data_IF_694145476132
#
_entry.id   IF_694145476132
#
_cell.length_a   1.000
_cell.length_b   1.000
_cell.length_c   1.000
_cell.angle_alpha   90.00
_cell.angle_beta   90.00
_cell.angle_gamma   90.00
#
_symmetry.space_group_name_H-M   'P 1'
#
loop_
_entity.id
_entity.type
_entity.pdbx_description
1 polymer ?
#
# COMPACT_ATOMS: atom_id res chain seq x y z
N UNK A 1 -21.19 2.38 1.69
CA UNK A 1 -19.83 3.14 1.34
C UNK A 1 -18.76 2.15 0.75
N UNK A 2 -18.46 0.83 1.58
CA UNK A 2 -17.72 -0.44 0.95
C UNK A 2 -17.43 -0.48 -0.72
N UNK A 3 -18.60 -1.25 -0.70
CA UNK A 3 -18.92 -1.11 -2.36
C UNK A 3 -18.82 -0.12 -3.46
N UNK A 4 -18.56 1.52 -2.59
CA UNK A 4 -18.41 2.54 -3.97
C UNK A 4 -17.05 2.62 -3.87
N UNK A 5 -16.57 2.31 -2.77
CA UNK A 5 -14.64 2.36 -2.81
C UNK A 5 -14.56 1.04 -3.53
N UNK A 6 -14.78 0.59 -3.76
CA UNK A 6 -14.27 -0.77 -4.37
C UNK A 6 -15.08 -0.30 -6.06
N UNK A 7 -16.56 -0.20 -6.23
CA UNK A 7 -16.40 0.37 -7.46
C UNK A 7 -15.01 1.68 -8.21
N UNK A 8 -15.07 2.82 -7.50
CA UNK A 8 -14.54 3.27 -7.33
C UNK A 8 -13.23 3.41 -8.19
N UNK A 9 -12.63 2.40 -7.18
CA UNK A 9 -10.87 2.05 -7.44
C UNK A 9 -11.21 0.73 -8.85
N UNK A 10 -11.96 0.21 -9.32
CA UNK A 10 -11.98 -0.67 -10.16
C UNK A 10 -12.02 0.60 -11.79
N UNK A 11 -12.81 1.34 -11.05
CA UNK A 11 -13.04 2.30 -12.11
C UNK A 11 -11.52 3.23 -12.74
N UNK A 12 -11.13 3.42 -11.83
CA UNK A 12 -9.47 4.49 -11.45
C UNK A 12 -8.68 3.65 -12.03
N UNK A 13 -8.67 2.71 -12.00
CA UNK A 13 -7.49 1.35 -12.40
C UNK A 13 -7.51 2.03 -13.74
N UNK A 14 -8.61 1.33 -14.46
CA UNK A 14 -8.21 1.45 -15.87
C UNK A 14 -7.94 3.02 -16.44
N UNK A 15 -7.82 3.82 -15.47
CA UNK A 15 -7.82 5.38 -15.85
C UNK A 15 -6.77 6.29 -15.79
N UNK A 16 -5.57 5.53 -15.00
CA UNK A 16 -5.20 5.85 -14.72
C UNK A 16 -3.81 6.73 -15.08
N UNK A 17 -3.97 6.11 -16.61
CA UNK A 17 -2.63 6.79 -18.00
C UNK A 17 -3.91 7.27 -18.68
N UNK A 18 -4.76 7.91 -18.22
CA UNK A 18 -5.53 8.65 -19.50
C UNK A 18 -5.62 10.18 -19.30
N UNK A 19 -5.67 10.39 -17.73
CA UNK A 19 -5.58 12.19 -17.87
C UNK A 19 -4.11 12.43 -17.15
N UNK A 20 -3.55 13.56 -17.52
CA UNK A 20 -2.03 13.64 -16.43
C UNK A 20 -2.37 13.02 -15.28
N UNK A 21 -1.09 12.64 -14.34
CA UNK A 21 -1.05 12.25 -12.91
C UNK A 21 -1.70 13.82 -12.26
N UNK A 22 -1.27 14.20 -12.37
CA UNK A 22 -1.68 15.91 -11.29
C UNK A 22 -3.33 16.04 -11.52
N UNK A 23 -3.62 15.72 -12.75
CA UNK A 23 -5.37 16.01 -12.87
C UNK A 23 -5.99 15.06 -12.40
N UNK A 24 -5.34 13.60 -12.49
CA UNK A 24 -5.56 12.62 -11.83
C UNK A 24 -5.72 12.51 -10.74
N UNK A 25 -4.74 13.15 -9.84
CA UNK A 25 -4.83 13.05 -8.18
C UNK A 25 -6.49 14.07 -7.59
N UNK A 26 -6.33 15.05 -7.96
CA UNK A 26 -7.36 16.06 -7.59
C UNK A 26 -8.53 15.65 -8.15
N UNK A 27 -9.15 15.33 -9.09
CA UNK A 27 -10.05 14.61 -9.57
C UNK A 27 -10.86 13.20 -8.60
N UNK A 28 -9.73 12.34 -8.10
CA UNK A 28 -9.89 11.64 -7.02
C UNK A 28 -9.59 11.85 -5.53
N UNK A 29 -10.32 10.72 -4.84
CA UNK A 29 -10.15 10.74 -3.21
C UNK A 29 -8.88 10.57 -2.90
N UNK A 30 -8.08 10.89 -2.24
CA UNK A 30 -6.86 10.22 -1.44
C UNK A 30 -6.82 8.86 -1.57
N UNK A 31 -7.82 8.00 -0.58
CA UNK A 31 -7.64 6.51 -0.49
C UNK A 31 -8.10 5.57 -1.82
N UNK A 32 -8.70 6.95 -2.68
CA UNK A 32 -8.89 5.56 -4.24
C UNK A 32 -7.10 6.25 -4.93
N UNK A 33 -6.41 7.23 -4.96
CA UNK A 33 -5.23 7.95 -5.36
C UNK A 33 -4.23 6.96 -4.95
N UNK A 34 -4.40 6.74 -3.55
CA UNK A 34 -3.23 5.86 -3.28
C UNK A 34 -3.46 4.11 -3.39
N UNK A 35 -4.53 3.96 -2.96
CA UNK A 35 -4.29 2.39 -3.32
C UNK A 35 -4.12 1.64 -5.07
N UNK A 36 -4.66 3.15 -6.16
CA UNK A 36 -4.54 2.89 -7.23
C UNK A 36 -3.04 3.06 -8.14
N UNK A 37 -2.35 4.19 -6.80
CA UNK A 37 -1.16 4.30 -7.49
C UNK A 37 -0.11 2.71 -7.24
N UNK A 38 -0.83 2.49 -5.98
CA UNK A 38 0.49 1.48 -4.85
C UNK A 38 -0.20 -0.06 -6.26
N UNK A 39 -1.59 -0.28 -6.74
CA UNK A 39 -1.45 -1.45 -7.48
C UNK A 39 -0.58 -1.25 -8.36
N UNK A 40 -0.70 0.11 -9.71
CA UNK A 40 0.05 0.48 -10.81
C UNK A 40 1.93 0.20 -10.60
N UNK A 41 2.03 0.87 -9.34
CA UNK A 41 3.42 0.71 -9.30
C UNK A 41 4.06 -0.85 -8.91
N UNK A 42 2.88 -1.95 -8.19
CA UNK A 42 3.11 -2.93 -8.13
C UNK A 42 3.28 -3.78 -9.53
N UNK A 43 2.29 -3.28 -10.10
CA UNK A 43 2.66 -4.60 -11.64
C UNK A 43 3.62 -3.97 -12.35
N UNK A 44 4.04 -2.60 -13.04
CA UNK A 44 4.16 -2.01 -13.20
C UNK A 44 6.20 -2.22 -12.90
N UNK A 45 6.53 -2.34 -11.48
CA UNK A 45 7.47 -2.93 -10.72
C UNK A 45 7.72 -4.55 -11.21
N UNK A 46 7.17 -5.53 -11.30
CA UNK A 46 6.87 -6.43 -11.79
C UNK A 46 7.23 -6.93 -13.31
N UNK A 47 6.72 -5.63 -14.15
CA UNK A 47 7.09 -5.82 -15.78
C UNK A 47 8.52 -5.58 -15.86
N UNK A 48 8.86 -3.98 -14.87
CA UNK A 48 10.18 -3.92 -15.09
C UNK A 48 11.14 -4.84 -14.83
N UNK A 49 10.80 -5.88 -13.73
CA UNK A 49 11.38 -7.19 -13.23
C UNK A 49 11.86 -7.88 -14.36
N UNK A 50 10.51 -8.83 -14.86
CA UNK A 50 10.64 -9.50 -15.96
C UNK A 50 11.18 -8.71 -17.47
N UNK A 51 11.09 -7.65 -17.25
CA UNK A 51 12.24 -7.40 -18.75
C UNK A 51 13.54 -7.29 -18.31
N UNK A 52 14.11 -6.85 -17.51
CA UNK A 52 15.38 -7.04 -17.54
C UNK A 52 16.14 -8.28 -17.11
N UNK A 53 14.88 -9.17 -16.68
CA UNK A 53 15.60 -10.58 -17.27
C UNK A 53 15.87 -11.43 -18.07
N UNK A 54 15.43 -10.73 -19.40
CA UNK A 54 15.57 -11.19 -21.07
C UNK A 54 16.99 -10.59 -21.68
N UNK A 55 18.27 -10.68 -20.20
CA UNK A 55 19.56 -10.46 -21.05
C UNK A 55 19.90 -11.03 -21.23
N UNK A 56 19.60 -12.27 -21.49
CA UNK A 56 20.04 -13.43 -22.35
C UNK A 56 20.74 -12.75 -24.03
N UNK A 57 21.44 -12.41 -24.79
CA UNK A 57 21.98 -12.95 -25.82
C UNK A 57 21.11 -13.80 -26.52
N UNK A 58 20.32 -12.82 -27.70
CA UNK A 58 19.78 -13.19 -29.16
C UNK A 58 18.73 -12.79 -29.47
N UNK A 59 19.10 -11.92 -30.89
CA UNK A 59 17.88 -11.66 -31.55
C UNK A 59 17.12 -10.39 -31.84
N UNK A 60 17.60 -9.53 -32.10
CA UNK A 60 17.11 -8.08 -32.32
C UNK A 60 15.50 -8.66 -33.26
N UNK A 61 14.34 -8.76 -32.86
CA UNK A 61 13.36 -9.33 -33.56
C UNK A 61 12.12 -8.48 -33.28
N UNK A 62 11.91 -7.43 -34.03
CA UNK A 62 11.02 -6.40 -35.15
C UNK A 62 9.84 -6.15 -33.98
N UNK A 63 10.08 -4.76 -33.39
CA UNK A 63 8.88 -3.50 -33.68
C UNK A 63 8.29 -3.78 -32.35
N UNK A 64 8.57 -2.42 -31.61
CA UNK A 64 7.54 -1.45 -30.62
C UNK A 64 8.32 -1.72 -29.29
N UNK A 65 9.04 -0.60 -29.18
CA UNK A 65 9.53 -0.44 -27.36
C UNK A 65 10.46 -1.41 -27.02
N UNK A 66 11.28 -0.55 -26.38
CA UNK A 66 12.39 -1.20 -26.10
C UNK A 66 11.83 -1.45 -24.61
N UNK A 67 12.21 -3.02 -24.26
CA UNK A 67 11.60 -3.51 -22.95
C UNK A 67 11.58 -2.59 -21.56
N UNK A 68 10.80 -1.93 -20.94
CA UNK A 68 11.04 -1.65 -19.88
C UNK A 68 11.83 -2.01 -18.61
N UNK A 69 13.18 -1.46 -18.28
CA UNK A 69 14.26 -2.48 -17.44
C UNK A 69 13.56 -1.74 -16.30
N UNK A 70 14.50 -2.50 -15.29
CA UNK A 70 14.27 -1.43 -13.60
C UNK A 70 14.75 -0.12 -13.54
N UNK A 71 15.95 -0.15 -14.03
CA UNK A 71 16.54 0.97 -14.33
C UNK A 71 15.81 2.31 -15.13
N UNK A 72 15.08 2.58 -16.17
CA UNK A 72 14.31 3.23 -16.90
C UNK A 72 13.32 3.71 -15.97
N UNK A 73 12.39 2.24 -15.17
CA UNK A 73 11.26 2.55 -14.33
C UNK A 73 11.68 3.52 -13.17
N UNK A 74 12.90 3.42 -12.63
CA UNK A 74 13.17 4.08 -10.98
C UNK A 74 13.63 5.41 -11.63
N UNK A 75 14.23 5.93 -12.51
CA UNK A 75 14.30 7.20 -13.30
C UNK A 75 13.15 7.86 -13.21
N UNK A 76 11.67 7.11 -13.95
CA UNK A 76 10.43 7.87 -14.37
C UNK A 76 9.51 8.07 -12.55
N UNK A 77 10.40 7.14 -11.70
CA UNK A 77 9.50 6.97 -10.47
C UNK A 77 10.22 8.49 -9.80
N UNK A 78 11.36 8.59 -9.86
CA UNK A 78 12.42 9.96 -9.39
C UNK A 78 11.63 11.19 -10.16
N UNK A 79 11.57 10.99 -11.19
CA UNK A 79 10.86 11.99 -12.00
C UNK A 79 9.13 12.55 -11.03
N UNK A 80 8.32 11.61 -11.05
CA UNK A 80 7.43 11.70 -10.76
C UNK A 80 7.51 12.21 -9.32
N UNK A 81 7.89 11.46 -8.45
CA UNK A 81 8.47 12.32 -6.94
C UNK A 81 8.93 13.86 -6.96
N UNK A 82 9.54 14.11 -7.90
CA UNK A 82 10.14 15.43 -8.10
C UNK A 82 8.65 16.26 -8.56
N UNK A 83 8.04 15.88 -9.22
CA UNK A 83 6.39 16.81 -9.28
C UNK A 83 5.81 16.37 -8.47
N UNK A 84 5.68 15.34 -7.66
CA UNK A 84 5.14 15.61 -6.38
C UNK A 84 5.41 16.68 -5.69
N UNK A 85 6.72 16.70 -5.18
CA UNK A 85 7.71 17.51 -4.63
C UNK A 85 7.40 19.11 -5.00
N UNK A 86 7.28 19.55 -6.15
CA UNK A 86 6.95 20.63 -6.71
C UNK A 86 5.54 21.21 -6.50
N UNK A 87 4.31 20.01 -6.68
CA UNK A 87 3.17 20.42 -6.20
C UNK A 87 2.72 20.54 -4.95
N UNK A 88 3.04 19.93 -3.85
CA UNK A 88 3.25 20.44 -2.34
C UNK A 88 3.18 21.19 -2.47
N UNK A 89 4.13 22.26 -3.12
CA UNK A 89 4.87 23.61 -2.60
C UNK A 89 3.89 24.90 -3.06
N UNK A 90 2.47 24.71 -4.53
CA UNK A 90 1.19 25.21 -4.79
C UNK A 90 0.45 25.75 -3.63
N UNK A 91 -0.18 26.50 -3.98
CA UNK A 91 -1.40 27.06 -3.50
C UNK A 91 -2.84 25.75 -3.44
N UNK A 92 -2.35 24.66 -2.83
CA UNK A 92 -3.33 24.08 -2.52
C UNK A 92 -3.90 24.11 -1.21
N UNK A 93 -5.18 23.19 -1.35
CA UNK A 93 -6.52 23.36 -0.52
C UNK A 93 -5.65 22.19 0.67
N UNK A 94 -6.30 22.91 1.93
CA UNK A 94 -5.53 21.80 2.75
C UNK A 94 -6.38 20.56 2.83
N UNK A 95 -7.21 19.98 2.30
CA UNK A 95 -7.11 18.14 1.75
C UNK A 95 -6.19 18.30 0.79
N UNK A 96 -6.52 19.03 -0.48
CA UNK A 96 -5.35 18.62 -1.41
C UNK A 96 -3.76 18.83 -0.88
N UNK A 97 -3.42 19.26 -0.05
CA UNK A 97 -2.18 19.03 0.25
C UNK A 97 -2.08 17.94 0.92
N UNK A 98 -2.77 17.13 2.06
CA UNK A 98 -2.64 16.00 2.52
C UNK A 98 -2.84 14.77 1.99
N UNK A 99 -3.71 15.19 0.60
CA UNK A 99 -3.63 14.08 -0.46
C UNK A 99 -2.46 14.31 -1.32
N UNK A 100 -1.59 14.87 -1.58
CA UNK A 100 -0.22 15.00 -2.28
C UNK A 100 0.76 14.71 -1.38
N UNK A 101 0.94 14.97 -0.12
CA UNK A 101 1.88 14.70 0.99
C UNK A 101 1.44 13.25 1.03
N UNK A 102 0.31 12.80 1.81
CA UNK A 102 0.74 11.20 1.52
C UNK A 102 0.97 10.71 0.36
N UNK A 103 0.50 10.79 -0.89
CA UNK A 103 1.13 10.20 -1.82
C UNK A 103 2.78 10.33 -2.28
N UNK A 104 3.09 11.21 -1.97
CA UNK A 104 5.11 11.82 -1.90
C UNK A 104 5.55 10.74 -0.75
N UNK A 105 4.74 10.64 -0.20
CA UNK A 105 5.47 9.47 0.88
C UNK A 105 5.73 8.11 0.85
N UNK A 106 4.27 7.90 0.18
CA UNK A 106 4.30 6.40 -0.78
C UNK A 106 4.95 6.35 -2.33
N UNK A 107 5.56 6.97 -2.60
CA UNK A 107 6.00 7.07 -3.50
C UNK A 107 7.49 7.15 -3.46
N UNK A 108 8.00 7.91 -2.64
CA UNK A 108 9.04 7.74 -1.61
C UNK A 108 9.45 6.44 -1.53
N UNK A 109 8.87 5.88 -0.39
CA UNK A 109 8.75 4.36 -0.35
C UNK A 109 9.18 3.42 -1.02
N UNK A 110 7.98 3.91 -1.98
CA UNK A 110 8.09 2.75 -3.67
C UNK A 110 9.28 3.13 -4.51
N UNK A 111 9.78 4.12 -4.04
CA UNK A 111 11.35 4.44 -5.42
C UNK A 111 12.27 3.44 -4.43
N UNK A 112 12.04 3.84 -3.04
CA UNK A 112 13.01 2.97 -2.47
C UNK A 112 13.48 1.60 -2.25
N UNK A 113 12.16 0.97 -2.55
CA UNK A 113 12.05 -0.58 -2.95
C UNK A 113 12.96 -1.11 -4.18
N UNK A 114 12.53 -0.09 -5.02
CA UNK A 114 13.28 0.23 -6.44
C UNK A 114 14.33 -0.17 -6.59
N UNK A 115 14.98 0.99 -5.89
CA UNK A 115 16.92 0.95 -5.43
C UNK A 115 17.26 -0.12 -5.13
N UNK A 116 16.44 -1.21 -3.83
CA UNK A 116 16.92 -1.98 -3.38
C UNK A 116 16.64 -3.10 -3.82
N UNK A 117 15.94 -3.34 -4.69
CA UNK A 117 15.76 -4.60 -6.43
C UNK A 117 17.06 -4.50 -6.89
N UNK A 118 17.29 -2.94 -7.50
CA UNK A 118 18.53 -2.77 -8.03
C UNK A 118 19.42 -3.14 -7.97
N UNK A 119 20.45 -2.49 -6.36
CA UNK A 119 21.13 -2.55 -6.10
C UNK A 119 21.43 -4.12 -5.85
N UNK A 120 20.45 -4.72 -5.37
CA UNK A 120 20.84 -5.95 -4.84
C UNK A 120 20.68 -6.83 -6.32
N UNK A 121 20.59 -6.29 -7.34
CA UNK A 121 20.56 -6.87 -8.91
C UNK A 121 19.38 -8.45 -8.58
N UNK A 122 18.27 -8.14 -8.47
CA UNK A 122 16.94 -8.42 -8.25
C UNK A 122 16.72 -8.76 -9.57
N UNK A 123 16.71 -10.23 -10.19
CA UNK A 123 15.97 -10.57 -11.86
C UNK A 123 14.49 -11.33 -12.03
N UNK A 124 14.09 -11.81 -10.93
CA UNK A 124 13.59 -12.65 -10.54
C UNK A 124 11.80 -12.25 -9.44
N UNK A 125 11.02 -12.32 -9.80
CA UNK A 125 9.45 -11.99 -9.22
C UNK A 125 9.55 -12.82 -7.57
N UNK A 126 10.35 -14.23 -7.88
CA UNK A 126 10.13 -14.93 -6.26
C UNK A 126 11.36 -14.52 -5.43
N UNK A 127 12.36 -13.10 -6.03
CA UNK A 127 13.36 -12.56 -4.85
C UNK A 127 12.68 -12.40 -3.40
N UNK A 128 12.94 -12.51 -2.20
CA UNK A 128 12.38 -12.40 -1.09
C UNK A 128 12.65 -10.87 -0.95
N UNK A 129 13.40 -10.43 -1.31
CA UNK A 129 13.33 -8.31 -1.31
C UNK A 129 12.40 -8.15 -2.44
N UNK A 130 11.47 -8.70 -3.21
CA UNK A 130 10.03 -8.43 -3.77
C UNK A 130 9.38 -9.09 -3.10
N UNK A 131 8.83 -10.66 -3.12
CA UNK A 131 8.02 -10.79 -2.20
C UNK A 131 7.34 -10.38 -0.58
N UNK A 132 8.52 -10.05 -0.06
CA UNK A 132 8.14 -9.11 1.08
C UNK A 132 7.74 -8.12 1.08
N UNK A 133 7.58 -7.25 0.24
CA UNK A 133 6.74 -5.83 -0.05
C UNK A 133 5.49 -6.21 -0.20
N UNK A 134 4.73 -5.00 0.68
CA UNK A 134 3.18 -5.15 0.32
C UNK A 134 2.68 -4.41 -0.65
N UNK A 135 2.03 -5.57 -1.59
CA UNK A 135 2.02 -5.42 -3.06
C UNK A 135 0.17 -5.56 -3.08
N UNK A 136 -0.15 -4.36 -3.41
CA UNK A 136 -1.70 -4.36 -4.17
C UNK A 136 -2.53 -4.79 -5.29
N UNK A 137 -2.66 -5.93 -5.66
CA UNK A 137 -3.15 -5.92 -7.04
C UNK A 137 -5.05 -6.18 -7.26
N UNK A 138 -5.32 -6.65 -8.13
CA UNK A 138 -6.48 -6.36 -8.38
C UNK A 138 -7.08 -7.94 -8.94
N UNK A 139 -7.75 -8.22 -8.06
CA UNK A 139 -8.23 -9.80 -8.82
C UNK A 139 -9.59 -9.73 -9.39
N UNK A 140 -9.52 -10.22 -10.93
CA UNK A 140 -10.95 -10.24 -11.59
C UNK A 140 -11.82 -11.21 -11.57
N UNK A 141 -11.35 -12.71 -10.44
CA UNK A 141 -12.17 -13.65 -10.53
C UNK A 141 -12.70 -12.88 -9.17
N UNK A 142 -12.71 -12.30 -8.25
CA UNK A 142 -13.21 -11.24 -6.95
C UNK A 142 -13.73 -9.91 -7.17
N UNK A 143 -13.57 -9.72 -8.19
CA UNK A 143 -13.85 -8.34 -8.64
C UNK A 143 -13.85 -7.86 -7.58
N UNK A 144 -12.39 -7.80 -6.62
CA UNK A 144 -12.04 -7.18 -5.27
C UNK A 144 -10.10 -6.33 -5.80
N UNK A 145 -10.00 -6.03 -5.09
CA UNK A 145 -8.73 -5.59 -4.72
C UNK A 145 -8.29 -6.61 -3.69
N UNK A 146 -7.20 -6.74 -3.87
CA UNK A 146 -6.16 -8.13 -2.66
C UNK A 146 -4.88 -7.21 -2.57
N UNK A 147 -4.20 -7.75 -1.82
CA UNK A 147 -3.21 -7.20 -1.27
C UNK A 147 -2.35 -8.11 -0.83
N UNK A 148 -1.04 -8.86 -1.10
CA UNK A 148 -0.40 -9.89 -1.36
C UNK A 148 1.18 -9.50 -0.28
N UNK A 149 1.80 -10.29 0.26
CA UNK A 149 3.15 -10.25 1.01
C UNK A 149 3.29 -11.63 1.59
N UNK A 150 4.50 -12.11 1.23
CA UNK A 150 4.83 -13.17 0.86
C UNK A 150 3.70 -14.55 0.70
N UNK A 151 3.34 -15.32 1.36
CA UNK A 151 2.51 -16.25 1.15
C UNK A 151 1.02 -15.48 1.83
N UNK A 152 1.10 -14.47 1.87
CA UNK A 152 -0.51 -14.03 2.79
C UNK A 152 -0.88 -13.31 1.98
N UNK A 153 -2.51 -13.48 1.47
CA UNK A 153 -3.19 -12.79 0.62
C UNK A 153 -4.71 -12.51 1.26
N UNK A 154 -4.93 -11.03 1.44
CA UNK A 154 -6.07 -10.04 2.02
C UNK A 154 -6.80 -9.68 1.38
N UNK A 155 -8.00 -9.46 1.19
CA UNK A 155 -9.28 -8.79 0.39
C UNK A 155 -8.87 -7.11 1.18
N UNK A 156 -8.71 -6.31 0.45
CA UNK A 156 -8.63 -4.53 0.93
C UNK A 156 -10.19 -4.50 1.70
N UNK A 157 -10.43 -3.77 2.69
CA UNK A 157 -10.62 -3.78 4.12
C UNK A 157 -12.48 -3.26 3.25
N UNK A 158 -12.35 -1.95 2.44
CA UNK A 158 -13.16 -0.39 1.70
C UNK A 158 -13.62 -0.39 2.55
N UNK A 159 -13.04 -0.09 3.91
CA UNK A 159 -13.51 1.10 4.77
C UNK A 159 -13.51 2.60 4.35
N UNK A 160 -14.45 3.56 4.55
CA UNK A 160 -13.68 5.01 4.31
C UNK A 160 -12.79 5.52 5.45
N UNK A 161 -11.23 5.81 4.73
CA UNK A 161 -10.39 6.08 5.62
C UNK A 161 -10.18 7.87 5.72
N UNK A 162 -10.89 8.48 4.49
CA UNK A 162 -10.43 10.31 4.31
C UNK A 162 -9.32 10.21 3.74
N UNK A 163 -8.44 11.20 3.84
CA UNK A 163 -7.23 12.01 3.81
C UNK A 163 -6.18 11.86 4.69
N UNK A 164 -6.34 10.76 5.97
CA UNK A 164 -5.16 10.51 6.54
C UNK A 164 -3.51 11.56 6.40
N UNK A 165 -3.37 11.73 7.46
CA UNK A 165 -1.34 11.91 7.71
C UNK A 165 -0.93 10.31 7.28
N UNK A 166 -0.03 9.94 6.91
CA UNK A 166 1.16 9.00 6.67
C UNK A 166 1.64 9.38 7.42
N UNK A 167 2.13 8.07 7.78
CA UNK A 167 3.42 7.60 8.59
C UNK A 167 4.65 7.52 7.39
N UNK A 168 5.80 8.10 7.66
CA UNK A 168 6.94 7.41 6.54
C UNK A 168 7.39 6.41 6.86
N UNK A 169 7.40 5.35 5.88
CA UNK A 169 7.77 4.18 6.34
C UNK A 169 8.93 4.01 6.09
N UNK A 170 9.96 2.51 6.69
CA UNK A 170 10.89 2.95 7.04
C UNK A 170 11.25 1.10 6.49
N UNK A 171 12.51 0.37 6.63
CA UNK A 171 13.26 -0.50 6.74
C UNK A 171 12.31 -1.28 8.09
N UNK A 172 12.63 -0.52 8.96
CA UNK A 172 12.19 -0.70 10.69
C UNK A 172 10.39 -1.42 10.40
N UNK A 173 9.78 -0.38 10.08
CA UNK A 173 8.02 -0.50 9.43
C UNK A 173 7.42 -1.40 8.79
N UNK A 174 8.30 -2.19 8.19
CA UNK A 174 8.30 -3.02 6.39
C UNK A 174 8.04 -4.27 7.51
N UNK A 175 9.30 -4.56 8.40
CA UNK A 175 9.53 -6.21 9.22
C UNK A 175 8.64 -5.85 10.16
N UNK A 176 7.87 -4.64 11.30
CA UNK A 176 7.13 -5.56 11.52
C UNK A 176 5.63 -5.74 10.94
N UNK A 177 5.44 -4.72 9.54
CA UNK A 177 4.16 -5.93 9.18
C UNK A 177 4.64 -6.35 8.37
N UNK A 178 5.43 -7.32 7.90
CA UNK A 178 5.29 -8.29 7.52
C UNK A 178 5.49 -9.85 8.54
N UNK A 179 6.05 -9.30 9.71
CA UNK A 179 5.73 -10.15 11.18
C UNK A 179 3.75 -10.44 11.41
N UNK A 180 3.49 -8.66 11.34
CA UNK A 180 1.92 -8.78 11.60
C UNK A 180 1.32 -9.94 10.74
N UNK A 181 1.44 -9.63 9.69
CA UNK A 181 1.13 -9.88 8.48
C UNK A 181 0.96 -12.07 8.11
N UNK A 182 1.99 -11.91 8.80
CA UNK A 182 2.17 -13.42 8.72
C UNK A 182 1.19 -14.04 9.77
N UNK A 183 1.71 -13.32 10.90
CA UNK A 183 1.03 -14.22 12.27
C UNK A 183 -0.41 -13.93 11.73
N UNK A 184 -1.25 -13.20 11.36
CA UNK A 184 -2.53 -12.95 11.53
C UNK A 184 -2.82 -14.01 10.35
N UNK A 185 -2.50 -14.21 8.80
CA UNK A 185 -2.78 -15.32 8.09
C UNK A 185 -2.69 -16.70 8.14
N UNK A 186 -1.45 -16.93 9.27
CA UNK A 186 -1.10 -18.64 9.06
C UNK A 186 -1.39 -18.61 10.19
N UNK A 187 -1.00 -18.42 11.60
CA UNK A 187 -1.07 -18.56 12.88
C UNK A 187 -2.41 -18.20 13.58
N UNK A 188 -3.07 -17.49 13.12
CA UNK A 188 -4.64 -16.80 13.20
C UNK A 188 -4.58 -15.77 14.69
N UNK A 189 -3.35 -15.24 14.88
CA UNK A 189 -2.56 -15.00 16.29
C UNK A 189 -2.63 -13.29 15.98
N UNK A 190 -3.19 -12.77 16.74
CA UNK A 190 -2.90 -10.97 16.37
C UNK A 190 -0.96 -10.89 17.00
N UNK A 191 -0.45 -9.23 16.17
CA UNK A 191 0.71 -9.15 16.44
C UNK A 191 1.12 -8.14 17.33
N UNK A 192 1.94 -8.28 18.05
CA UNK A 192 2.59 -7.26 19.44
C UNK A 192 3.80 -6.07 18.87
N UNK A 193 3.92 -4.77 18.77
CA UNK A 193 4.82 -4.58 18.41
C UNK A 193 5.40 -3.78 19.31
N UNK A 194 6.72 -4.31 20.11
CA UNK A 194 7.25 -3.45 21.39
C UNK A 194 7.84 -2.57 20.86
N UNK A 195 8.58 -2.21 22.06
CA UNK A 195 9.89 -1.07 21.77
C UNK A 195 9.57 0.10 23.19
N UNK A 196 10.60 1.54 22.73
CA UNK A 196 10.27 2.43 23.29
C UNK A 196 9.25 2.90 23.08
N UNK A 197 8.65 3.94 24.05
CA UNK A 197 7.66 5.13 24.18
C UNK A 197 8.70 6.04 23.23
N UNK A 198 7.32 6.44 22.18
CA UNK A 198 7.17 7.35 20.94
C UNK A 198 7.99 6.82 20.10
N UNK A 199 8.41 5.29 19.63
CA UNK A 199 8.99 5.01 18.66
C UNK A 199 7.66 4.18 17.60
N UNK A 200 6.68 5.21 17.56
CA UNK A 200 5.99 5.44 16.04
C UNK A 200 5.06 3.88 16.40
N UNK A 201 4.88 2.92 17.08
CA UNK A 201 4.16 1.78 17.61
C UNK A 201 2.90 1.65 16.78
N UNK A 202 2.26 2.68 17.59
CA UNK A 202 0.63 2.65 17.24
C UNK A 202 0.36 3.22 15.90
N UNK A 203 1.21 4.44 15.73
CA UNK A 203 1.32 4.74 13.71
C UNK A 203 1.11 3.70 13.18
N UNK A 204 2.32 2.34 13.18
CA UNK A 204 3.22 1.68 12.18
C UNK A 204 1.76 0.69 12.08
N UNK A 205 1.19 0.72 13.66
CA UNK A 205 0.18 -0.51 13.06
C UNK A 205 -1.59 -0.08 12.58
N UNK A 206 -1.88 1.53 13.19
CA UNK A 206 -2.78 2.13 12.35
C UNK A 206 -2.51 2.24 10.70
N UNK A 207 -0.73 2.28 10.41
CA UNK A 207 -0.41 2.71 9.04
C UNK A 207 -0.53 1.13 7.98
N UNK A 208 -0.74 0.31 8.73
CA UNK A 208 -0.96 -1.38 8.42
C UNK A 208 -2.30 -1.28 7.64
N UNK A 209 -2.88 -1.37 9.13
CA UNK A 209 -4.38 -1.54 8.84
C UNK A 209 -5.07 -0.44 7.49
N UNK A 210 -4.37 0.98 7.41
CA UNK A 210 -4.83 1.77 6.12
C UNK A 210 -4.73 1.53 5.02
N UNK A 211 -3.17 0.53 5.07
CA UNK A 211 -2.65 -0.31 3.77
C UNK A 211 -3.56 -1.20 3.22
N UNK A 212 -4.03 -2.04 4.24
CA UNK A 212 -5.35 -2.87 4.03
C UNK A 212 -6.52 -2.47 4.19
N UNK A 213 -6.86 -1.42 4.34
CA UNK A 213 -8.02 -0.99 4.13
C UNK A 213 -8.78 -1.05 5.06
N UNK A 214 -8.47 -1.08 6.54
CA UNK A 214 -9.40 -1.32 7.62
C UNK A 214 -9.45 -0.08 8.73
N UNK A 215 -10.42 0.14 8.85
CA UNK A 215 -10.75 1.64 9.93
C UNK A 215 -9.91 0.40 11.32
N UNK A 216 -8.86 1.20 11.53
CA UNK A 216 -8.20 0.97 12.95
C UNK A 216 -8.60 1.67 14.01
N UNK A 217 -9.03 1.06 15.37
CA UNK A 217 -9.88 1.39 16.24
C UNK A 217 -8.24 1.27 17.60
N UNK A 218 -7.97 2.76 17.90
CA UNK A 218 -7.21 2.57 19.50
C UNK A 218 -7.46 2.76 20.80
N UNK A 219 -7.03 1.88 21.39
CA UNK A 219 -7.74 1.94 22.56
C UNK A 219 -6.52 2.54 23.48
N UNK A 220 -6.43 3.30 24.77
CA UNK A 220 -5.69 3.39 25.31
C UNK A 220 -6.23 2.90 26.54
N UNK A 221 -5.14 1.97 27.49
CA UNK A 221 -5.06 1.16 28.69
C UNK A 221 -4.61 1.75 29.38
N UNK A 222 -5.04 2.62 30.33
CA UNK A 222 -4.65 3.59 31.18
C UNK A 222 -5.21 2.88 32.24
N UNK A 223 -4.90 3.16 33.80
CA UNK A 223 -5.23 2.33 34.97
C UNK A 223 -6.88 2.92 35.28
N UNK A 224 -7.17 3.86 34.49
CA UNK A 224 -9.26 4.02 34.27
C UNK A 224 -9.87 3.37 33.73
N UNK A 225 -9.04 2.05 32.73
CA UNK A 225 -9.90 1.07 31.84
C UNK A 225 -10.45 0.39 32.78
N UNK A 226 -11.46 0.04 33.12
CA UNK A 226 -12.63 -1.06 33.83
C UNK A 226 -12.61 -1.89 32.77
N UNK A 227 -12.65 -3.48 33.72
CA UNK A 227 -13.23 -4.43 32.55
C UNK A 227 -14.47 -4.94 31.86
N UNK A 228 -15.09 -3.82 32.43
CA UNK A 228 -16.63 -4.08 31.77
C UNK A 228 -16.53 -3.20 30.52
N UNK A 229 -15.67 -2.36 30.61
CA UNK A 229 -15.31 -0.87 29.20
C UNK A 229 -14.84 -1.79 28.24
N UNK A 230 -13.45 -2.65 29.00
CA UNK A 230 -12.54 -3.63 27.65
C UNK A 230 -14.24 -4.76 26.84
N UNK A 231 -15.01 -5.19 27.98
CA UNK A 231 -15.94 -6.46 27.30
C UNK A 231 -17.09 -5.54 26.88
N UNK A 232 -17.34 -4.53 26.62
CA UNK A 232 -18.44 -3.52 25.66
C UNK A 232 -17.76 -3.48 24.55
N UNK A 233 -15.95 -3.05 24.32
CA UNK A 233 -15.47 -2.68 23.21
C UNK A 233 -15.22 -4.19 22.63
N UNK A 234 -15.12 -5.58 23.16
CA UNK A 234 -14.94 -6.48 22.29
C UNK A 234 -16.24 -6.93 21.83
N UNK A 235 -17.42 -6.94 22.47
CA UNK A 235 -18.67 -7.47 22.33
C UNK A 235 -19.19 -6.05 21.07
N UNK A 236 -18.45 -5.30 20.90
CA UNK A 236 -19.04 -4.54 19.69
C UNK A 236 -18.38 -5.24 18.39
N UNK A 237 -16.76 -5.39 19.00
CA UNK A 237 -16.23 -6.26 17.28
C UNK A 237 -16.69 -7.41 17.10
N UNK A 238 -17.26 -8.42 18.14
CA UNK A 238 -18.09 -9.70 17.68
C UNK A 238 -18.57 -9.67 17.04
N UNK A 239 -19.54 -8.26 17.36
CA UNK A 239 -20.88 -7.69 16.62
C UNK A 239 -20.71 -7.81 15.21
N UNK A 240 -19.90 -6.55 14.83
CA UNK A 240 -19.64 -6.46 13.78
C UNK A 240 -18.79 -7.69 12.63
N UNK A 241 -18.03 -8.19 13.40
CA UNK A 241 -17.44 -9.98 12.69
C UNK A 241 -19.03 -10.94 12.63
N UNK A 242 -20.01 -11.14 13.21
CA UNK A 242 -20.91 -11.83 12.91
C UNK A 242 -21.27 -11.56 11.87
N UNK A 243 -21.53 -9.85 11.52
CA UNK A 243 -22.33 -9.59 9.95
C UNK A 243 -21.19 -9.92 8.66
N UNK A 244 -20.05 -10.18 8.80
CA UNK A 244 -19.20 -10.01 7.94
C UNK A 244 -18.31 -10.94 8.02
N UNK A 245 -17.72 -11.83 7.05
CA UNK A 245 -16.27 -12.66 7.56
C UNK A 245 -15.11 -11.97 7.34
N UNK A 246 -14.91 -10.84 6.74
CA UNK A 246 -13.53 -10.45 6.51
C UNK A 246 -13.10 -9.11 7.41
N UNK A 247 -12.60 -9.76 8.61
CA UNK A 247 -11.62 -8.58 9.24
C UNK A 247 -10.21 -9.30 9.99
N UNK A 248 -9.08 -8.43 10.53
CA UNK A 248 -8.27 -8.76 10.72
C UNK A 248 -7.75 -7.28 12.44
N UNK A 249 -7.51 -8.53 13.36
CA UNK A 249 -6.44 -7.65 14.44
C UNK A 249 -5.35 -7.71 14.58
#
# INVERSE_FOLDING_TARGET
>A
MQKAINRRLKAQRGLYNTPTRREWIFSNPCQIVSCVSQMVWAVRTEEALVGSGSGGSGSAGRGGESPVNLSTFYTHIVEQLQDLTVLVRENLSTLERRSVAALAIQDLHNRDIVAELLSSGVDTLDSFTWVQQLRHYWSEEGDECTIAQVDSIFSYGNEYLGAPTRLVITPLTDRCWLTITNCLKLLKLSGSVAGPAGAGKTESVKELARMLGYFCLVFNCSETVDLYVLEKVFAGIQRKQRGRKKYIY
#
